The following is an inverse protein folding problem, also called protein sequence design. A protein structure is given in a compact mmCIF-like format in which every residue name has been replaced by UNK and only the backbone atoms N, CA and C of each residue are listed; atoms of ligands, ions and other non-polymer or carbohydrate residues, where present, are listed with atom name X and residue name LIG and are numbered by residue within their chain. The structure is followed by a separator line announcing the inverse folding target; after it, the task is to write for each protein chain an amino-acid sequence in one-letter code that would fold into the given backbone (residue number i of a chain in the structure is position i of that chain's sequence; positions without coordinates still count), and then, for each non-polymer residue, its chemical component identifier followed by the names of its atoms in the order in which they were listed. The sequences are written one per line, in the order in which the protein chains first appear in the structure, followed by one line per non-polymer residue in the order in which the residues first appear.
data_IF_342176216765
#
_entry.id   IF_342176216765
#
_cell.length_a   1.000
_cell.length_b   1.000
_cell.length_c   1.000
_cell.angle_alpha   90.00
_cell.angle_beta   90.00
_cell.angle_gamma   90.00
#
_symmetry.space_group_name_H-M   'P 1'
#
loop_
_entity.id
_entity.type
_entity.pdbx_description
1 polymer ?
#
# COMPACT_ATOMS: atom_id res chain seq x y z
N UNK A 1 -14.38 17.23 -3.65
CA UNK A 1 -14.62 18.58 -3.37
C UNK A 1 -13.95 19.69 -3.44
N UNK A 2 -15.10 20.77 -3.12
CA UNK A 2 -14.00 21.95 -3.39
C UNK A 2 -14.99 22.35 -4.19
N UNK A 3 -16.33 22.86 -3.80
CA UNK A 3 -17.17 23.99 -4.88
C UNK A 3 -17.87 22.53 -6.00
N UNK A 4 -18.67 21.83 -5.44
CA UNK A 4 -19.36 20.89 -6.23
C UNK A 4 -20.28 21.13 -7.53
N UNK A 5 -20.58 22.72 -7.14
CA UNK A 5 -22.22 23.01 -7.68
C UNK A 5 -22.08 22.71 -9.06
N UNK A 6 -21.05 23.12 -9.86
CA UNK A 6 -20.62 22.36 -11.56
C UNK A 6 -20.94 20.93 -11.36
N UNK A 7 -20.07 20.20 -11.19
CA UNK A 7 -19.91 18.50 -11.54
C UNK A 7 -21.50 18.11 -11.04
N UNK A 8 -22.01 18.55 -10.19
CA UNK A 8 -23.35 17.53 -9.71
C UNK A 8 -24.40 17.71 -10.68
N UNK A 9 -24.59 19.23 -11.67
CA UNK A 9 -25.21 18.41 -13.20
C UNK A 9 -24.63 18.07 -14.17
N UNK A 10 -23.45 17.60 -14.13
CA UNK A 10 -22.56 16.70 -15.07
C UNK A 10 -23.01 15.20 -14.77
N UNK A 11 -24.06 14.43 -15.53
CA UNK A 11 -24.68 13.21 -15.31
C UNK A 11 -23.42 12.29 -15.40
N UNK A 12 -22.88 12.13 -16.00
CA UNK A 12 -21.30 11.13 -16.52
C UNK A 12 -20.14 11.11 -15.22
N UNK A 13 -20.29 12.33 -14.22
CA UNK A 13 -19.09 12.46 -13.69
C UNK A 13 -20.16 11.33 -12.41
N UNK A 14 -21.72 12.09 -12.18
CA UNK A 14 -22.25 11.26 -11.10
C UNK A 14 -22.43 9.93 -11.24
N UNK A 15 -22.88 9.17 -12.35
CA UNK A 15 -22.21 7.91 -12.51
C UNK A 15 -20.77 7.02 -12.93
N UNK A 16 -19.87 8.04 -13.47
CA UNK A 16 -18.56 7.78 -13.14
C UNK A 16 -18.07 7.20 -11.45
N UNK A 17 -18.74 8.43 -10.55
CA UNK A 17 -18.61 7.66 -8.92
C UNK A 17 -19.62 6.95 -8.64
N UNK A 18 -20.33 6.85 -9.06
CA UNK A 18 -21.61 5.55 -8.72
C UNK A 18 -20.95 4.16 -9.29
N UNK A 19 -20.41 4.21 -10.52
CA UNK A 19 -19.99 2.58 -11.21
C UNK A 19 -18.75 2.60 -10.07
N UNK A 20 -17.57 3.67 -10.16
CA UNK A 20 -16.12 3.32 -9.11
C UNK A 20 -16.96 2.74 -8.16
N UNK A 21 -17.80 3.23 -7.27
CA UNK A 21 -18.33 2.33 -6.04
C UNK A 21 -18.31 1.28 -6.45
N UNK A 22 -19.72 0.78 -6.88
CA UNK A 22 -19.64 -0.42 -7.09
C UNK A 22 -18.88 -1.89 -7.79
N UNK A 23 -18.00 -0.87 -8.80
CA UNK A 23 -16.89 -2.10 -8.61
C UNK A 23 -15.73 -2.12 -7.88
N UNK A 24 -16.27 -1.88 -6.92
CA UNK A 24 -15.95 -1.91 -5.53
C UNK A 24 -14.28 -0.70 -5.03
N UNK A 25 -14.26 0.26 -5.36
CA UNK A 25 -13.74 1.17 -5.01
C UNK A 25 -14.19 1.78 -4.00
N UNK A 26 -13.29 2.68 -2.79
CA UNK A 26 -13.16 3.50 -2.00
C UNK A 26 -13.91 5.13 -2.75
N UNK A 27 -14.54 5.52 -1.84
CA UNK A 27 -15.31 6.80 -1.85
C UNK A 27 -14.82 8.12 -0.74
N UNK A 28 -14.25 8.67 -0.78
CA UNK A 28 -13.19 9.78 0.51
C UNK A 28 -13.99 11.36 -0.17
N UNK A 29 -14.87 11.59 0.78
CA UNK A 29 -15.42 13.20 -0.12
C UNK A 29 -14.97 13.96 0.82
N UNK A 30 -14.50 15.25 0.39
CA UNK A 30 -14.08 16.40 1.00
C UNK A 30 -14.92 17.60 1.28
N UNK A 31 -15.18 18.23 2.19
CA UNK A 31 -16.19 19.55 2.18
C UNK A 31 -17.09 19.41 1.18
N UNK A 32 -17.66 19.61 0.44
CA UNK A 32 -18.99 20.11 0.06
C UNK A 32 -18.83 18.31 -0.97
N UNK A 33 -18.00 17.85 -0.97
CA UNK A 33 -18.05 16.56 -1.99
C UNK A 33 -19.13 15.73 -1.20
N UNK A 34 -19.41 15.58 -0.33
CA UNK A 34 -20.63 14.87 0.02
C UNK A 34 -21.55 15.30 -0.92
N UNK A 35 -21.95 16.00 -1.41
CA UNK A 35 -22.96 15.96 -2.04
C UNK A 35 -23.17 15.80 -3.48
N UNK A 36 -21.83 15.58 -3.68
CA UNK A 36 -21.52 14.61 -5.00
C UNK A 36 -21.77 13.09 -4.72
N UNK A 37 -21.44 12.17 -3.79
CA UNK A 37 -21.61 10.99 -3.16
C UNK A 37 -23.34 10.78 -2.60
N UNK A 38 -24.37 12.17 -2.16
CA UNK A 38 -25.23 12.01 -2.41
C UNK A 38 -26.09 12.01 -3.82
N UNK A 39 -26.11 12.51 -4.34
CA UNK A 39 -26.68 12.57 -6.32
C UNK A 39 -26.33 11.51 -6.56
N UNK A 40 -24.97 10.78 -6.55
CA UNK A 40 -24.89 9.27 -6.69
C UNK A 40 -25.81 8.21 -6.50
N UNK A 41 -26.59 8.70 -5.32
CA UNK A 41 -27.37 7.59 -3.97
C UNK A 41 -26.51 6.73 -3.19
N UNK A 42 -25.23 7.38 -3.29
CA UNK A 42 -24.41 6.29 -2.34
C UNK A 42 -24.20 6.49 -0.98
N UNK A 43 -25.48 7.44 -0.16
CA UNK A 43 -25.73 7.78 1.02
C UNK A 43 -27.34 7.77 1.30
N UNK A 44 -27.98 7.30 0.56
CA UNK A 44 -28.80 7.05 1.20
C UNK A 44 -28.67 5.89 2.47
N UNK A 45 -29.59 5.91 3.64
CA UNK A 45 -30.28 5.50 4.76
C UNK A 45 -28.80 5.49 6.02
N UNK A 46 -27.57 6.35 5.34
CA UNK A 46 -25.97 6.04 6.17
C UNK A 46 -26.03 7.37 6.74
N UNK A 47 -25.17 7.30 7.34
CA UNK A 47 -24.93 8.68 8.02
C UNK A 47 -23.49 9.35 7.21
N UNK A 48 -23.64 10.70 7.36
CA UNK A 48 -22.35 11.46 6.74
C UNK A 48 -22.29 12.79 7.21
N UNK A 49 -21.45 13.35 6.85
CA UNK A 49 -20.80 14.62 7.36
C UNK A 49 -20.44 15.49 5.94
N UNK A 50 -20.46 16.95 6.40
CA UNK A 50 -19.92 17.74 5.19
C UNK A 50 -19.71 19.22 5.86
N UNK A 51 -18.98 20.20 4.37
CA UNK A 51 -18.66 21.45 5.25
C UNK A 51 -19.83 22.02 5.96
N UNK A 52 -19.63 22.98 6.96
CA UNK A 52 -20.55 22.95 8.40
C UNK A 52 -21.72 24.03 7.51
N UNK A 53 -21.28 25.00 6.39
CA UNK A 53 -22.39 25.67 5.28
C UNK A 53 -23.16 25.02 4.73
N UNK A 54 -22.84 23.63 4.25
CA UNK A 54 -23.12 22.71 2.93
C UNK A 54 -24.50 21.82 3.63
N UNK A 55 -24.88 21.42 4.59
CA UNK A 55 -25.32 21.15 5.26
C UNK A 55 -26.82 20.48 4.61
N UNK A 56 -27.78 21.93 4.78
CA UNK A 56 -28.84 21.74 3.86
C UNK A 56 -28.52 21.51 1.90
N UNK A 57 -27.67 22.05 1.75
CA UNK A 57 -27.31 21.59 0.44
C UNK A 57 -27.01 20.08 -0.02
N UNK A 58 -26.44 19.74 0.81
CA UNK A 58 -26.30 17.98 0.66
C UNK A 58 -27.80 17.29 0.62
N UNK A 59 -28.31 17.94 1.83
CA UNK A 59 -29.73 16.67 2.48
C UNK A 59 -30.51 17.21 0.94
N UNK A 60 -31.02 18.28 0.45
CA UNK A 60 -31.56 18.44 -0.72
C UNK A 60 -31.09 17.47 -2.43
N UNK A 61 -30.33 16.41 -2.02
CA UNK A 61 -29.79 15.46 -2.96
C UNK A 61 -30.12 14.02 -1.91
N UNK A 62 -30.02 14.16 -0.91
CA UNK A 62 -30.26 12.70 -0.46
C UNK A 62 -31.20 12.94 0.85
N UNK A 63 -32.61 12.41 0.83
CA UNK A 63 -33.55 12.83 2.03
C UNK A 63 -33.27 11.39 3.29
N UNK A 64 -33.02 10.62 2.55
CA UNK A 64 -32.67 9.74 3.88
C UNK A 64 -31.35 9.50 4.54
N UNK A 65 -30.46 10.28 4.80
CA UNK A 65 -29.30 10.54 5.31
C UNK A 65 -29.10 11.27 6.63
N UNK A 66 -28.68 10.44 7.72
CA UNK A 66 -28.14 11.61 8.80
C UNK A 66 -27.02 12.44 8.68
N UNK A 67 -26.92 13.70 8.52
CA UNK A 67 -26.02 14.53 8.26
C UNK A 67 -25.42 15.03 10.06
N UNK A 68 -24.91 14.24 10.09
CA UNK A 68 -23.68 14.39 11.30
C UNK A 68 -22.70 15.74 11.85
N UNK A 69 -23.30 16.55 12.27
CA UNK A 69 -22.27 17.94 12.76
C UNK A 69 -21.73 17.94 13.95
N UNK A 70 -20.57 18.80 13.41
CA UNK A 70 -19.34 18.67 14.79
C UNK A 70 -18.35 17.42 14.74
N UNK A 71 -18.30 16.50 13.71
CA UNK A 71 -17.61 15.17 13.46
C UNK A 71 -16.81 15.80 12.24
N UNK A 72 -15.39 15.49 12.35
CA UNK A 72 -14.17 15.25 11.22
C UNK A 72 -14.44 14.52 10.02
N UNK A 73 -14.65 13.48 10.29
CA UNK A 73 -15.67 12.84 9.21
C UNK A 73 -16.43 11.37 9.83
N UNK A 74 -17.06 11.04 8.99
CA UNK A 74 -17.99 9.79 9.27
C UNK A 74 -17.48 8.39 8.07
N UNK A 75 -16.76 7.08 8.92
CA UNK A 75 -16.71 5.93 8.05
C UNK A 75 -17.98 4.99 7.73
N UNK A 76 -18.22 5.11 6.80
CA UNK A 76 -19.12 3.94 6.32
C UNK A 76 -18.74 3.07 5.98
N UNK A 77 -17.72 2.55 6.15
CA UNK A 77 -16.83 1.05 5.43
C UNK A 77 -16.04 1.91 3.78
N UNK A 78 -16.63 1.51 3.20
CA UNK A 78 -15.83 1.61 1.20
C UNK A 78 -16.35 3.32 1.25
N UNK A 79 -17.48 4.08 1.97
CA UNK A 79 -17.43 5.64 1.66
C UNK A 79 -17.22 5.93 3.19
N UNK A 80 -16.11 7.21 3.23
CA UNK A 80 -15.87 8.08 3.71
C UNK A 80 -16.23 9.35 3.74
N UNK A 81 -16.99 10.10 4.35
CA UNK A 81 -17.29 11.47 4.03
C UNK A 81 -16.39 12.36 5.28
N UNK A 82 -16.33 13.62 5.06
CA UNK A 82 -15.23 14.19 5.48
C UNK A 82 -15.58 15.82 5.60
N UNK A 83 -15.62 16.73 6.84
CA UNK A 83 -16.19 18.01 7.11
C UNK A 83 -15.18 18.90 6.02
N UNK A 84 -14.53 19.96 6.65
CA UNK A 84 -13.82 20.34 5.85
C UNK A 84 -12.77 20.54 5.55
N UNK A 85 -11.49 21.22 4.77
CA UNK A 85 -10.41 21.04 4.50
C UNK A 85 -9.41 19.96 4.91
N UNK A 86 -9.02 20.72 6.88
CA UNK A 86 -8.69 20.09 7.18
C UNK A 86 -9.22 18.83 8.06
N UNK A 87 -10.02 18.43 8.36
CA UNK A 87 -11.24 17.15 8.47
C UNK A 87 -10.78 16.12 7.36
N UNK A 88 -10.96 16.72 6.34
CA UNK A 88 -10.08 16.08 4.98
C UNK A 88 -8.83 15.32 5.00
N UNK A 89 -8.08 15.95 5.81
CA UNK A 89 -6.37 15.49 6.13
C UNK A 89 -6.52 14.13 6.92
N UNK A 90 -7.52 14.35 8.03
CA UNK A 90 -7.77 13.16 9.16
C UNK A 90 -8.53 12.36 8.60
N UNK A 91 -9.56 12.44 7.59
CA UNK A 91 -9.90 11.55 6.51
C UNK A 91 -9.38 10.52 6.27
N UNK A 92 -8.45 11.36 4.87
CA UNK A 92 -7.70 10.86 4.52
C UNK A 92 -6.24 9.88 5.75
N UNK A 93 -5.99 10.33 6.36
CA UNK A 93 -4.98 9.66 7.16
C UNK A 93 -5.42 8.16 7.75
N UNK A 94 -6.83 8.44 8.19
CA UNK A 94 -8.27 7.47 8.68
C UNK A 94 -7.90 5.99 7.69
N UNK A 95 -8.05 6.73 6.43
CA UNK A 95 -8.34 5.89 5.13
C UNK A 95 -6.89 5.04 4.68
N UNK A 96 -5.87 5.95 5.08
CA UNK A 96 -4.43 5.52 4.85
C UNK A 96 -3.74 4.53 5.38
N UNK A 97 -4.85 4.20 7.17
CA UNK A 97 -4.15 4.04 8.38
C UNK A 97 -5.56 2.24 8.10
N UNK A 98 -6.34 2.14 7.69
CA UNK A 98 -7.27 1.06 7.26
C UNK A 98 -6.53 0.92 6.12
N UNK A 99 -5.53 1.35 4.81
CA UNK A 99 -4.85 0.49 3.73
C UNK A 99 -4.04 -0.03 4.02
N UNK A 100 -2.96 0.61 4.89
CA UNK A 100 -1.56 0.26 4.77
C UNK A 100 -1.19 0.44 6.89
N UNK A 101 -2.15 1.18 7.50
CA UNK A 101 -1.95 0.60 8.94
C UNK A 101 -1.08 2.12 9.65
N UNK A 102 -1.64 1.79 10.97
CA UNK A 102 -1.71 3.02 11.88
C UNK A 102 -0.24 3.80 11.47
N UNK A 103 0.94 2.91 11.45
CA UNK A 103 2.15 3.55 11.28
C UNK A 103 3.05 4.22 9.99
N UNK A 104 2.18 3.94 9.15
CA UNK A 104 2.12 4.45 7.97
C UNK A 104 1.24 5.87 7.54
N UNK A 105 0.29 5.59 8.05
CA UNK A 105 -0.48 7.05 8.54
C UNK A 105 0.11 8.21 8.98
N UNK A 106 0.98 7.39 10.47
CA UNK A 106 1.46 8.35 11.59
C UNK A 106 2.76 9.43 10.42
N UNK A 107 3.01 7.95 9.97
CA UNK A 107 4.47 8.61 8.62
C UNK A 107 4.18 9.48 7.89
N UNK A 108 3.23 9.06 7.24
CA UNK A 108 2.60 10.09 6.21
C UNK A 108 2.10 12.14 6.87
N UNK A 109 1.18 11.53 8.34
CA UNK A 109 1.38 12.94 9.50
C UNK A 109 2.75 13.75 9.43
N UNK A 110 3.41 12.64 9.76
CA UNK A 110 4.80 13.59 10.18
C UNK A 110 5.30 14.36 9.13
N UNK A 111 5.45 13.45 7.75
CA UNK A 111 5.78 13.79 6.74
C UNK A 111 5.34 15.30 6.21
N UNK A 112 4.22 15.37 6.30
CA UNK A 112 3.35 16.43 6.27
C UNK A 112 3.48 17.99 7.47
N UNK A 113 3.98 17.46 8.42
CA UNK A 113 4.40 18.48 9.83
C UNK A 113 2.87 18.32 10.11
N UNK A 114 2.15 17.77 10.11
CA UNK A 114 0.86 17.41 10.54
C UNK A 114 0.11 17.01 12.33
N UNK A 115 0.45 17.92 13.05
CA UNK A 115 0.54 17.11 14.41
C UNK A 115 -1.07 17.53 15.08
N UNK A 116 -1.93 17.83 14.20
CA UNK A 116 -3.26 17.42 14.86
C UNK A 116 -3.90 16.15 14.52
N UNK A 117 -3.38 15.12 13.75
CA UNK A 117 -3.95 13.49 13.35
C UNK A 117 -4.08 12.56 15.05
N UNK A 118 -5.07 12.66 15.56
CA UNK A 118 -5.79 12.13 16.51
C UNK A 118 -6.58 10.66 15.67
N UNK A 119 -5.92 9.53 15.74
CA UNK A 119 -6.62 8.18 15.11
C UNK A 119 -7.38 7.96 16.05
N UNK A 120 -9.20 7.86 15.21
CA UNK A 120 -10.29 7.77 16.23
C UNK A 120 -11.03 8.61 16.51
N UNK A 121 -10.63 10.24 15.79
CA UNK A 121 -11.57 11.10 16.27
C UNK A 121 -12.92 11.08 15.12
N UNK A 122 -12.46 10.84 14.06
CA UNK A 122 -13.85 10.36 13.45
C UNK A 122 -15.08 9.56 13.94
N UNK A 123 -16.57 9.97 13.44
CA UNK A 123 -17.46 9.09 13.50
C UNK A 123 -17.73 7.48 13.03
N UNK A 124 -16.97 6.73 13.39
CA UNK A 124 -17.31 5.25 13.00
C UNK A 124 -19.03 4.90 12.72
N UNK A 125 -19.56 4.62 11.77
CA UNK A 125 -20.52 3.50 11.30
C UNK A 125 -20.43 2.64 10.87
N UNK A 126 -18.89 2.34 11.02
CA UNK A 126 -18.90 0.78 10.38
C UNK A 126 -17.76 0.44 11.28
N UNK A 127 -18.31 -0.76 11.52
CA UNK A 127 -17.03 -1.83 12.23
C UNK A 127 -16.86 -3.48 10.99
N UNK A 128 -15.73 -3.52 10.80
CA UNK A 128 -15.27 -4.51 9.98
C UNK A 128 -15.43 -5.89 11.11
N UNK A 129 -16.70 -6.12 10.13
CA UNK A 129 -17.11 -7.35 10.56
C UNK A 129 -16.47 -8.51 10.77
N UNK A 130 -15.58 -8.56 9.51
CA UNK A 130 -14.67 -10.06 9.16
C UNK A 130 -13.42 -9.51 10.11
N UNK A 131 -12.80 -8.28 10.46
CA UNK A 131 -11.24 -8.29 11.09
C UNK A 131 -12.00 -8.41 12.54
N UNK A 132 -13.18 -8.41 13.09
CA UNK A 132 -13.89 -8.43 14.30
C UNK A 132 -14.15 -9.75 14.64
N UNK A 133 -14.64 -10.84 13.46
CA UNK A 133 -14.65 -12.52 13.76
C UNK A 133 -13.22 -12.83 13.65
N UNK A 134 -12.59 -12.46 13.08
CA UNK A 134 -10.99 -12.82 12.74
C UNK A 134 -10.56 -13.10 13.91
N UNK A 135 -10.44 -11.67 15.13
CA UNK A 135 -9.90 -11.13 16.20
C UNK A 135 -10.11 -12.08 17.25
N UNK A 136 -11.75 -12.66 17.50
CA UNK A 136 -12.57 -13.56 18.36
C UNK A 136 -12.17 -14.90 17.77
N UNK A 137 -12.10 -15.15 16.94
CA UNK A 137 -12.83 -16.77 16.64
C UNK A 137 -11.37 -18.00 15.99
N UNK A 138 -10.56 -16.88 15.17
CA UNK A 138 -9.03 -16.75 14.76
C UNK A 138 -9.31 -17.16 13.08
N UNK A 139 -8.22 -17.35 12.81
CA UNK A 139 -7.84 -17.75 11.24
C UNK A 139 -8.73 -19.17 10.21
N UNK A 140 -8.96 -19.90 11.26
CA UNK A 140 -9.64 -21.31 11.01
C UNK A 140 -11.00 -21.31 10.55
N UNK A 141 -11.47 -20.80 12.10
CA UNK A 141 -12.94 -19.99 11.55
C UNK A 141 -13.51 -19.06 10.84
N UNK A 142 -12.86 -18.39 10.56
CA UNK A 142 -12.83 -17.21 9.44
C UNK A 142 -12.87 -17.45 8.31
N UNK A 143 -12.04 -18.15 7.79
CA UNK A 143 -12.35 -19.16 6.55
C UNK A 143 -13.30 -20.42 6.27
N UNK A 144 -13.97 -20.88 7.55
CA UNK A 144 -15.03 -21.35 7.99
C UNK A 144 -16.23 -20.40 7.28
N UNK A 145 -16.28 -19.54 7.55
CA UNK A 145 -17.48 -18.56 7.76
C UNK A 145 -17.85 -17.76 6.49
N UNK A 146 -16.22 -17.13 6.20
CA UNK A 146 -16.12 -16.14 5.08
C UNK A 146 -15.73 -16.69 3.53
N UNK A 147 -15.03 -17.93 4.12
CA UNK A 147 -14.79 -18.83 2.84
C UNK A 147 -14.62 -18.77 1.10
N UNK A 148 -16.43 -18.26 0.91
CA UNK A 148 -16.63 -17.90 -0.67
C UNK A 148 -16.05 -16.15 -0.45
N UNK A 149 -16.53 -15.39 0.27
CA UNK A 149 -16.06 -13.96 0.11
C UNK A 149 -14.40 -13.57 -0.47
N UNK A 150 -13.83 -14.38 0.57
CA UNK A 150 -12.30 -14.07 0.98
C UNK A 150 -11.83 -14.20 -0.80
N UNK A 151 -12.39 -15.14 -1.43
CA UNK A 151 -12.22 -14.84 -3.15
C UNK A 151 -11.91 -13.37 -3.44
N UNK A 152 -12.62 -12.59 -2.94
CA UNK A 152 -12.33 -11.06 -3.28
C UNK A 152 -11.82 -10.72 -1.92
N UNK A 153 -10.64 -11.10 -1.44
CA UNK A 153 -10.37 -10.23 -0.04
C UNK A 153 -10.09 -8.74 0.01
N UNK A 154 -9.90 -7.87 -1.13
CA UNK A 154 -9.67 -6.61 -1.17
C UNK A 154 -11.48 -6.14 -0.80
N UNK A 155 -12.55 -6.97 -0.91
CA UNK A 155 -13.49 -6.30 -0.36
C UNK A 155 -14.07 -6.57 0.78
N UNK A 156 -13.51 -7.68 1.51
CA UNK A 156 -13.82 -8.20 2.86
C UNK A 156 -13.16 -7.15 4.09
N UNK A 157 -12.10 -6.42 3.88
CA UNK A 157 -10.85 -5.86 4.49
C UNK A 157 -9.55 -5.34 4.29
N UNK A 158 -9.01 -4.03 4.81
CA UNK A 158 -7.66 -4.06 3.53
C UNK A 158 -6.58 -4.55 4.68
N UNK A 159 -5.41 -4.78 4.11
CA UNK A 159 -4.14 -5.15 4.83
C UNK A 159 -3.96 -4.20 5.82
N UNK A 160 -3.71 -3.09 5.53
CA UNK A 160 -4.02 -2.28 7.06
C UNK A 160 -5.01 -2.64 8.40
N UNK A 161 -5.90 -2.84 7.83
CA UNK A 161 -6.50 -3.02 9.27
C UNK A 161 -6.33 -4.10 10.12
N UNK A 162 -5.97 -5.40 8.87
CA UNK A 162 -5.19 -6.59 9.68
C UNK A 162 -3.70 -6.74 10.76
N UNK A 163 -3.12 -5.50 9.86
CA UNK A 163 -1.66 -4.46 10.15
C UNK A 163 -1.78 -4.02 12.08
N UNK A 164 -2.92 -3.26 11.61
CA UNK A 164 -3.70 -2.37 13.07
C UNK A 164 -4.16 -3.73 14.47
N UNK A 165 -4.88 -4.51 13.86
CA UNK A 165 -5.26 -5.87 14.68
C UNK A 165 -4.07 -6.13 15.30
N UNK A 166 -3.16 -6.69 14.59
CA UNK A 166 -2.39 -7.64 14.94
C UNK A 166 -1.09 -6.65 15.72
N UNK A 167 -0.74 -5.19 15.88
CA UNK A 167 -0.51 -4.28 16.47
C UNK A 167 -1.05 -3.98 17.69
N UNK A 168 -2.25 -3.88 17.79
CA UNK A 168 -3.51 -3.89 19.17
C UNK A 168 -3.48 -5.05 19.87
N UNK A 169 -2.84 -6.16 19.07
CA UNK A 169 -2.97 -7.56 19.89
C UNK A 169 -1.40 -7.61 20.33
N UNK A 170 -0.72 -7.68 19.85
CA UNK A 170 0.80 -7.13 20.46
C UNK A 170 0.99 -6.63 21.31
N UNK A 171 0.29 -5.39 21.27
CA UNK A 171 0.19 -4.43 22.40
C UNK A 171 -0.60 -5.07 23.64
N UNK A 172 -1.48 -5.64 23.48
CA UNK A 172 -2.05 -6.60 24.45
C UNK A 172 -1.64 -7.65 24.96
N UNK A 173 0.00 -8.04 24.28
CA UNK A 173 0.61 -9.30 25.26
C UNK A 173 0.10 -10.64 24.08
N UNK A 174 -0.76 -10.40 22.93
CA UNK A 174 -1.08 -11.38 22.76
C UNK A 174 -0.47 -11.59 21.47
N UNK A 175 0.43 -12.04 21.47
CA UNK A 175 1.69 -12.03 20.22
C UNK A 175 1.16 -13.12 18.91
N UNK A 176 0.71 -14.33 19.48
CA UNK A 176 0.44 -15.41 19.07
C UNK A 176 -0.58 -14.70 17.86
N UNK A 177 -1.72 -14.37 18.42
CA UNK A 177 -3.06 -14.06 17.66
C UNK A 177 -2.47 -12.73 16.56
N UNK A 178 -1.58 -11.98 16.88
CA UNK A 178 -1.24 -10.92 16.19
C UNK A 178 -0.31 -11.55 15.23
N UNK A 179 0.64 -13.16 15.04
CA UNK A 179 1.38 -13.67 14.29
C UNK A 179 -0.37 -14.25 13.24
N UNK A 180 -0.82 -14.75 13.71
CA UNK A 180 -1.86 -15.32 13.30
C UNK A 180 -2.43 -14.33 12.20
N UNK A 181 -3.01 -13.40 12.75
CA UNK A 181 -3.44 -12.28 11.74
C UNK A 181 -2.56 -11.54 10.88
N UNK A 182 -1.59 -11.63 11.01
CA UNK A 182 -0.17 -11.16 9.98
C UNK A 182 -0.38 -12.63 9.00
N UNK A 183 0.28 -13.61 9.55
CA UNK A 183 0.23 -14.95 8.38
C UNK A 183 -1.10 -15.12 7.47
N UNK A 184 -2.49 -14.51 8.25
CA UNK A 184 -3.36 -15.14 7.48
C UNK A 184 -3.46 -13.37 6.42
N UNK A 185 -2.92 -12.69 6.74
CA UNK A 185 -3.02 -11.48 5.54
C UNK A 185 -2.08 -11.51 4.88
N UNK A 186 -1.13 -12.00 4.87
CA UNK A 186 -0.31 -12.87 4.27
C UNK A 186 -0.83 -13.41 2.70
N UNK A 187 -2.02 -14.83 3.54
CA UNK A 187 -2.34 -15.34 2.28
C UNK A 187 -3.06 -14.84 1.30
N UNK A 188 -3.28 -13.12 1.92
CA UNK A 188 -4.60 -12.43 0.53
C UNK A 188 -4.21 -11.43 0.11
N UNK A 189 -2.63 -10.99 0.89
CA UNK A 189 -1.96 -9.70 0.02
C UNK A 189 -0.25 -10.48 0.02
N UNK A 190 -0.05 -11.38 -0.47
CA UNK A 190 1.68 -12.32 -0.64
C UNK A 190 2.46 -11.00 -0.95
N UNK A 191 2.08 -10.09 -1.57
CA UNK A 191 2.91 -9.18 -1.74
C UNK A 191 3.28 -7.77 -1.40
N UNK A 192 2.16 -7.56 0.14
CA UNK A 192 2.00 -6.54 0.51
C UNK A 192 3.37 -6.50 1.85
N UNK A 193 4.75 -6.20 1.46
CA UNK A 193 5.74 -6.12 2.29
C UNK A 193 6.03 -5.29 3.79
N UNK A 194 4.67 -4.45 3.73
CA UNK A 194 4.70 -3.69 5.35
C UNK A 194 3.84 -4.85 6.29
N UNK A 195 3.15 -5.99 5.81
CA UNK A 195 3.37 -7.32 6.53
C UNK A 195 4.10 -7.87 6.77
N UNK A 196 5.35 -7.78 6.07
CA UNK A 196 5.91 -8.78 6.50
C UNK A 196 6.97 -8.22 7.09
N UNK A 197 7.06 -6.78 7.14
CA UNK A 197 7.75 -6.36 8.00
C UNK A 197 7.47 -6.39 9.77
N UNK A 198 6.00 -6.14 9.84
CA UNK A 198 5.43 -6.26 10.92
C UNK A 198 5.65 -7.96 11.82
N UNK A 199 5.34 -8.54 10.98
CA UNK A 199 5.72 -10.25 10.67
C UNK A 199 7.21 -10.38 11.90
N UNK A 200 7.58 -10.13 11.19
CA UNK A 200 9.53 -9.45 11.36
C UNK A 200 9.96 -9.19 13.08
N UNK A 201 9.10 -8.03 13.31
CA UNK A 201 8.42 -7.34 14.16
C UNK A 201 8.82 -8.21 15.56
N UNK A 202 7.54 -8.99 15.13
CA UNK A 202 6.70 -9.72 16.29
C UNK A 202 7.68 -10.95 16.60
N UNK A 203 8.17 -11.48 15.56
CA UNK A 203 8.98 -12.93 15.38
C UNK A 203 9.87 -12.62 16.16
N UNK A 204 10.95 -11.19 16.34
CA UNK A 204 11.88 -10.83 17.12
C UNK A 204 11.51 -10.64 18.32
N UNK A 205 10.62 -10.04 18.83
CA UNK A 205 9.76 -10.08 20.08
C UNK A 205 9.66 -11.16 20.85
N UNK A 206 9.29 -11.88 20.20
CA UNK A 206 9.16 -13.41 20.90
C UNK A 206 10.79 -14.26 20.44
N UNK A 207 11.83 -13.68 20.31
CA UNK A 207 12.99 -14.37 19.77
C UNK A 207 12.56 -15.90 18.69
N UNK A 208 12.14 -15.55 18.30
CA UNK A 208 11.70 -16.52 16.84
C UNK A 208 12.79 -15.95 15.73
N UNK A 209 12.83 -16.97 14.79
CA UNK A 209 13.96 -16.38 13.10
C UNK A 209 13.16 -15.48 13.06
N UNK A 210 14.34 -14.71 12.25
CA UNK A 210 13.74 -13.59 11.58
C UNK A 210 14.40 -13.41 10.04
N UNK A 211 14.03 -13.26 9.04
CA UNK A 211 15.18 -12.71 7.60
C UNK A 211 16.06 -10.97 8.13
N UNK A 212 16.91 -11.51 7.41
CA UNK A 212 17.98 -10.08 7.23
C UNK A 212 17.08 -9.20 6.21
N UNK A 213 17.30 -8.27 6.71
CA UNK A 213 16.40 -6.59 5.60
C UNK A 213 17.53 -6.61 4.57
N UNK A 214 16.58 -5.29 3.61
CA UNK A 214 17.38 -5.04 3.10
C UNK A 214 18.21 -4.69 2.87
N UNK A 215 18.89 -3.86 4.07
CA UNK A 215 20.26 -2.99 4.83
C UNK A 215 21.40 -3.88 5.10
N UNK A 216 20.74 -5.61 5.61
CA UNK A 216 22.01 -6.69 5.60
C UNK A 216 22.31 -7.04 4.78
N UNK A 217 22.12 -6.84 3.36
CA UNK A 217 21.71 -7.36 1.70
C UNK A 217 23.45 -6.72 2.08
N UNK A 218 22.43 -5.21 2.08
CA UNK A 218 23.27 -4.09 1.30
C UNK A 218 24.83 -3.79 1.96
N UNK A 219 24.28 -4.04 3.02
CA UNK A 219 25.81 -3.95 4.05
C UNK A 219 27.28 -4.26 3.40
N UNK A 220 26.87 -5.63 3.16
CA UNK A 220 27.40 -6.80 2.54
C UNK A 220 28.16 -6.21 1.21
N UNK A 221 27.52 -5.78 0.17
CA UNK A 221 28.18 -5.25 -1.16
C UNK A 221 28.80 -3.93 -1.06
N UNK A 222 28.46 -3.37 0.16
CA UNK A 222 29.11 -1.54 0.34
C UNK A 222 30.37 -2.35 0.72
N UNK A 223 30.84 -3.31 1.51
CA UNK A 223 32.25 -4.14 1.91
C UNK A 223 32.24 -4.81 0.73
N UNK A 224 32.00 -4.65 -0.55
CA UNK A 224 32.49 -5.52 -1.98
C UNK A 224 32.97 -6.98 -1.70
N UNK A 225 31.72 -7.49 -0.84
CA UNK A 225 31.45 -8.81 -0.52
C UNK A 225 30.25 -8.86 -1.37
N UNK A 226 30.19 -8.96 -2.92
CA UNK A 226 28.77 -8.88 -3.74
C UNK A 226 28.62 -10.38 -3.33
N UNK A 227 29.46 -10.71 -4.21
CA UNK A 227 28.76 -12.60 -3.59
C UNK A 227 28.30 -13.15 -2.38
N UNK A 228 29.12 -12.74 -1.27
CA UNK A 228 28.15 -12.78 -0.09
C UNK A 228 26.69 -12.35 0.35
N UNK A 229 26.56 -10.89 -0.64
CA UNK A 229 25.19 -9.90 -0.31
C UNK A 229 24.31 -11.25 -0.73
N UNK A 230 24.56 -11.78 -2.30
CA UNK A 230 23.85 -12.46 -2.83
C UNK A 230 23.37 -13.60 -2.39
N UNK A 231 24.78 -14.63 -1.76
CA UNK A 231 24.41 -15.97 -0.93
C UNK A 231 23.57 -15.47 -0.13
N UNK A 232 23.78 -14.48 1.06
CA UNK A 232 22.78 -13.82 2.03
C UNK A 232 21.27 -14.05 1.49
N UNK A 233 20.93 -13.25 0.67
CA UNK A 233 19.90 -13.11 0.28
C UNK A 233 18.89 -14.80 -0.84
N UNK A 234 19.82 -15.07 -1.07
CA UNK A 234 19.32 -16.77 -1.58
C UNK A 234 18.92 -17.72 -0.04
N UNK A 235 19.97 -17.68 0.66
CA UNK A 235 19.80 -18.32 2.21
C UNK A 235 18.53 -17.96 2.88
N UNK A 236 18.39 -16.78 2.77
CA UNK A 236 16.71 -16.07 3.29
C UNK A 236 16.07 -16.38 2.89
N UNK A 237 15.38 -16.62 1.38
CA UNK A 237 14.50 -17.04 0.66
C UNK A 237 14.56 -18.53 1.09
N UNK A 238 15.39 -19.21 1.11
CA UNK A 238 15.70 -20.48 1.47
C UNK A 238 14.95 -20.87 3.25
N UNK A 239 15.27 -20.04 4.01
CA UNK A 239 15.20 -20.30 5.57
C UNK A 239 13.94 -19.95 5.55
N UNK A 240 13.42 -18.40 4.77
CA UNK A 240 12.22 -18.05 4.67
C UNK A 240 11.17 -18.36 3.48
N UNK A 241 10.78 -19.46 3.54
CA UNK A 241 9.93 -19.22 2.22
C UNK A 241 9.00 -18.57 1.96
N UNK A 242 8.38 -17.94 0.99
CA UNK A 242 7.37 -17.16 0.53
C UNK A 242 7.24 -15.96 1.21
N UNK A 243 8.63 -15.55 1.97
CA UNK A 243 9.07 -14.17 2.64
C UNK A 243 9.28 -12.73 1.24
N UNK A 244 8.31 -11.98 1.69
CA UNK A 244 8.89 -10.67 0.65
C UNK A 244 9.76 -9.87 1.60
N UNK A 245 10.62 -9.46 1.48
CA UNK A 245 12.11 -9.01 1.94
C UNK A 245 12.00 -7.46 1.54
N UNK A 246 11.79 -6.89 0.77
CA UNK A 246 11.60 -5.42 0.01
C UNK A 246 10.59 -5.24 -0.75
N UNK A 247 10.52 -3.74 -0.93
CA UNK A 247 9.83 -3.37 -2.75
C UNK A 247 10.46 -3.27 -3.69
N UNK A 248 9.69 -3.87 -4.76
CA UNK A 248 10.75 -3.71 -6.20
C UNK A 248 11.04 -1.92 -6.20
N UNK A 249 10.43 -1.15 -5.96
CA UNK A 249 10.80 0.73 -5.74
C UNK A 249 12.15 0.85 -4.80
N UNK A 250 11.87 -0.02 -3.66
CA UNK A 250 12.87 0.49 -2.92
C UNK A 250 14.40 -0.04 -3.07
N UNK A 251 14.19 -1.30 -3.45
CA UNK A 251 15.62 -1.89 -3.75
C UNK A 251 16.15 -0.80 -4.73
N UNK A 252 14.96 -0.83 -5.72
CA UNK A 252 15.27 0.14 -6.99
C UNK A 252 16.05 1.37 -6.98
N UNK A 253 15.69 2.03 -6.09
CA UNK A 253 15.98 3.43 -5.40
C UNK A 253 17.20 3.24 -5.25
N UNK A 254 17.54 2.32 -3.81
CA UNK A 254 18.76 1.85 -3.06
C UNK A 254 19.74 2.17 -4.51
N UNK A 255 19.93 0.92 -5.16
CA UNK A 255 20.37 0.92 -6.53
C UNK A 255 20.83 2.27 -6.82
N UNK A 256 19.79 2.88 -7.50
CA UNK A 256 20.15 4.16 -7.89
C UNK A 256 20.64 5.29 -6.99
N UNK A 257 20.66 5.41 -6.01
CA UNK A 257 21.32 5.84 -4.81
C UNK A 257 22.84 5.90 -5.05
N UNK A 258 23.28 4.38 -4.82
CA UNK A 258 24.80 3.97 -4.99
C UNK A 258 25.09 4.02 -6.42
N UNK A 259 24.24 4.13 -7.08
CA UNK A 259 25.11 4.51 -8.43
C UNK A 259 25.77 6.29 -8.58
N UNK A 260 24.91 7.31 -8.17
CA UNK A 260 24.59 8.65 -7.95
C UNK A 260 26.42 8.67 -7.14
N UNK A 261 26.28 7.88 -5.65
CA UNK A 261 27.55 8.03 -5.16
C UNK A 261 28.79 7.57 -5.83
N UNK A 262 28.30 6.85 -6.89
CA UNK A 262 29.87 6.38 -7.47
C UNK A 262 29.94 4.59 -7.36
N UNK A 263 29.15 4.04 -6.40
CA UNK A 263 29.30 2.63 -5.72
C UNK A 263 28.85 1.76 -6.87
N UNK A 264 29.31 2.03 -7.72
CA UNK A 264 28.72 0.61 -9.08
C UNK A 264 28.52 -0.75 -8.69
N UNK A 265 29.71 -1.21 -8.28
CA UNK A 265 29.45 -2.48 -7.71
C UNK A 265 27.94 -2.82 -6.59
N UNK A 266 28.11 -2.48 -5.67
CA UNK A 266 27.34 -2.46 -4.14
C UNK A 266 25.76 -2.21 -5.28
N UNK A 267 25.62 -1.04 -6.78
CA UNK A 267 24.58 -0.45 -7.08
C UNK A 267 24.01 -2.15 -8.04
N UNK A 268 25.12 -2.58 -8.96
CA UNK A 268 24.89 -3.92 -9.42
C UNK A 268 24.05 -4.99 -8.86
N UNK A 269 24.57 -5.04 -7.78
CA UNK A 269 24.19 -5.99 -6.36
C UNK A 269 22.99 -5.68 -6.24
N UNK A 270 22.43 -4.43 -5.79
CA UNK A 270 21.32 -4.13 -5.81
C UNK A 270 20.12 -4.93 -6.48
N UNK A 271 20.54 -4.47 -8.07
CA UNK A 271 19.58 -4.54 -9.15
C UNK A 271 19.70 -5.72 -9.20
N UNK A 272 20.81 -6.80 -8.92
CA UNK A 272 21.09 -8.17 -9.15
C UNK A 272 19.59 -9.15 -8.36
N UNK A 273 19.58 -8.56 -7.29
CA UNK A 273 18.95 -9.22 -6.06
C UNK A 273 17.85 -8.41 -6.88
N UNK A 274 17.25 -7.07 -6.78
CA UNK A 274 15.72 -6.77 -7.05
C UNK A 274 15.56 -7.56 -8.50
N UNK A 275 16.54 -7.82 -9.27
CA UNK A 275 15.95 -8.74 -10.40
C UNK A 275 15.74 -10.35 -10.18
N UNK A 276 16.43 -10.62 -9.15
CA UNK A 276 15.59 -12.15 -8.72
C UNK A 276 14.46 -12.02 -7.77
N UNK A 277 14.17 -11.39 -6.96
CA UNK A 277 12.90 -10.76 -6.49
C UNK A 277 11.78 -10.78 -6.93
N UNK A 278 11.92 -10.12 -8.18
CA UNK A 278 10.94 -9.21 -9.07
C UNK A 278 10.99 -9.53 -10.71
N UNK A 279 11.06 -11.18 -11.11
CA UNK A 279 11.85 -11.42 -12.36
C UNK A 279 10.93 -11.26 -13.60
N UNK A 280 9.71 -10.58 -13.30
CA UNK A 280 8.26 -10.03 -14.09
C UNK A 280 8.52 -8.76 -14.53
N UNK A 281 9.53 -8.19 -13.34
CA UNK A 281 9.32 -6.61 -13.51
C UNK A 281 10.29 -6.21 -14.61
N UNK A 282 9.99 -5.35 -16.00
CA UNK A 282 10.68 -4.99 -16.98
C UNK A 282 11.83 -4.06 -16.43
N UNK A 283 11.42 -3.74 -15.53
CA UNK A 283 11.83 -2.01 -14.62
C UNK A 283 13.34 -2.43 -14.03
N UNK A 284 13.01 -3.92 -13.41
CA UNK A 284 14.09 -4.28 -12.96
C UNK A 284 15.59 -4.41 -13.50
N UNK A 285 15.07 -5.17 -15.17
CA UNK A 285 16.28 -5.17 -15.69
C UNK A 285 16.68 -3.90 -16.56
N UNK A 286 16.44 -3.37 -17.01
CA UNK A 286 16.22 -1.79 -17.59
C UNK A 286 17.37 -1.19 -16.60
N UNK A 287 17.13 -1.12 -15.10
CA UNK A 287 17.76 -0.67 -14.30
C UNK A 287 19.29 -0.94 -13.71
N UNK A 288 19.03 -2.65 -14.09
CA UNK A 288 20.25 -3.89 -14.58
C UNK A 288 21.29 -3.38 -15.67
N UNK A 289 20.85 -2.91 -16.57
CA UNK A 289 21.47 -2.91 -17.71
C UNK A 289 22.12 -1.47 -17.99
N UNK A 290 21.07 -0.55 -17.23
CA UNK A 290 22.30 1.18 -17.18
C UNK A 290 23.34 0.71 -16.14
N UNK A 291 23.39 0.24 -14.84
CA UNK A 291 24.45 -0.12 -14.02
C UNK A 291 25.42 -0.98 -14.35
N UNK A 292 24.89 -1.57 -15.58
CA UNK A 292 26.00 -2.45 -16.19
C UNK A 292 26.80 -1.69 -17.58
N UNK A 293 26.00 -0.88 -18.01
CA UNK A 293 26.31 0.60 -19.06
C UNK A 293 27.43 1.12 -18.14
N UNK A 294 27.23 1.70 -17.05
CA UNK A 294 28.21 2.43 -16.42
C UNK A 294 29.06 1.61 -15.83
N UNK A 295 29.50 0.39 -15.86
CA UNK A 295 30.50 -0.64 -15.37
C UNK A 295 31.58 -0.77 -16.87
N UNK A 296 30.96 -0.30 -17.95
CA UNK A 296 31.63 -0.64 -18.99
C UNK A 296 30.77 -1.87 -19.91
N UNK A 297 30.21 -2.91 -19.23
CA UNK A 297 30.06 -4.05 -19.85
C UNK A 297 28.85 -4.06 -20.94
N UNK A 298 29.47 -3.55 -21.37
CA UNK A 298 28.22 -3.30 -22.77
C UNK A 298 27.57 -4.79 -23.39
N UNK A 299 28.29 -5.69 -23.55
CA UNK A 299 27.25 -7.17 -24.02
C UNK A 299 26.27 -7.61 -22.16
N UNK A 300 26.79 -7.62 -21.18
CA UNK A 300 25.66 -7.60 -20.23
C UNK A 300 24.35 -6.65 -20.18
N UNK A 301 24.69 -5.09 -20.19
CA UNK A 301 23.90 -4.09 -20.75
C UNK A 301 22.55 -4.71 -21.71
N UNK A 302 23.28 -4.96 -23.09
CA UNK A 302 22.30 -5.20 -24.35
C UNK A 302 21.46 -6.54 -23.92
N UNK A 303 22.19 -7.52 -23.20
CA UNK A 303 20.87 -9.00 -22.66
C UNK A 303 20.25 -8.70 -21.52
N UNK A 304 20.77 -7.22 -20.99
CA UNK A 304 19.07 -7.22 -19.95
C UNK A 304 18.50 -6.47 -20.67
N UNK A 305 18.49 -5.27 -21.70
CA UNK A 305 17.62 -4.35 -21.57
C UNK A 305 16.76 -5.31 -23.05
N UNK A 306 17.37 -6.30 -23.94
CA UNK A 306 16.44 -6.92 -24.12
C UNK A 306 15.62 -7.59 -23.41
N UNK A 307 16.17 -8.39 -22.26
CA UNK A 307 14.85 -8.84 -21.33
C UNK A 307 13.78 -8.06 -21.09
N UNK A 308 14.16 -6.90 -20.75
CA UNK A 308 13.10 -5.28 -20.46
C UNK A 308 12.30 -5.42 -21.48
N UNK A 309 12.62 -5.27 -22.83
CA UNK A 309 11.61 -5.25 -23.93
C UNK A 309 10.73 -6.65 -24.22
N UNK A 310 11.09 -7.80 -23.90
CA UNK A 310 10.79 -9.44 -23.90
C UNK A 310 9.58 -9.23 -22.99
N UNK A 311 9.82 -8.28 -22.05
CA UNK A 311 8.53 -7.97 -20.97
C UNK A 311 7.31 -6.89 -21.23
N UNK A 312 8.38 -5.65 -21.70
CA UNK A 312 7.75 -4.68 -22.33
C UNK A 312 8.39 -3.93 -23.60
N UNK A 313 7.35 -4.29 -24.40
CA UNK A 313 8.02 -3.56 -25.92
C UNK A 313 7.59 -2.30 -26.09
N UNK A 314 7.38 -1.71 -24.77
CA UNK A 314 7.12 -0.08 -25.23
C UNK A 314 7.77 0.34 -24.01
N UNK A 315 8.81 -0.05 -23.76
CA UNK A 315 10.00 0.33 -22.76
C UNK A 315 11.02 1.57 -23.55
N UNK A 316 10.59 2.79 -23.45
CA UNK A 316 11.37 3.59 -24.56
C UNK A 316 12.70 3.82 -24.05
N UNK A 317 13.36 3.57 -22.68
CA UNK A 317 14.57 4.04 -22.50
C UNK A 317 15.33 2.82 -23.20
N UNK A 318 14.88 1.33 -22.45
CA UNK A 318 15.65 0.31 -23.19
C UNK A 318 15.94 0.09 -24.86
N UNK A 319 14.81 0.71 -25.82
CA UNK A 319 15.18 0.79 -27.51
C UNK A 319 16.58 1.90 -27.87
N UNK A 320 16.56 3.16 -27.02
CA UNK A 320 17.42 4.36 -26.94
C UNK A 320 18.71 3.80 -26.27
N UNK A 321 18.60 2.95 -25.59
CA UNK A 321 20.26 2.64 -24.70
C UNK A 321 20.75 1.71 -25.67
N UNK A 322 20.05 0.14 -26.41
CA UNK A 322 20.12 -0.64 -27.16
C UNK A 322 20.89 0.22 -28.62
N UNK A 323 20.20 1.14 -29.00
CA UNK A 323 20.10 1.59 -30.42
C UNK A 323 22.25 2.38 -29.90
N UNK A 324 22.48 3.03 -28.96
CA UNK A 324 23.36 3.96 -28.24
C UNK A 324 24.47 2.56 -27.97
N UNK A 325 24.38 1.29 -28.08
CA UNK A 325 25.12 0.37 -27.76
C UNK A 325 25.75 -0.27 -29.29
N UNK A 326 25.00 -0.09 -30.20
CA UNK A 326 24.90 -0.65 -31.38
C UNK A 326 26.06 0.55 -32.31
N UNK A 327 25.63 1.91 -31.95
CA UNK A 327 26.84 2.84 -32.01
C UNK A 327 28.09 2.82 -31.96
N UNK A 328 28.42 2.33 -31.09
CA UNK A 328 29.99 2.13 -30.31
C UNK A 328 30.44 0.85 -31.02
#
# INVERSE_FOLDING_TARGET
GGGTGRIINEPEAIQWVKEHYENGGTVLTVCTGASVAAKAGLLEGMKATTYHTAFDYVQGYCSDCELLKGVRYVDNGRIITTAGISAGIDGALHLISRIKGRDIAEEAARNMEYDKWAPGEGYMNYENEFVSYLKKYGPAKAKEEYGPALTDAQTLFFAGELKNLAADLAAAGQMEKAIEALEFCTEYYPGEVIIYNQLREVYAQMGRPVPPTPEDFMEKALQGQLEEAMALYEKAKTRFPGWVFFEESRMNWTGYQLLGQGKTEAAIQAFRINVDAYPQSFNVYDSLAEAYLRDEQSDLARKYYQKSLELNPDNENARKMLAKIEER
#
